data_IF_766210610426
#
_entry.id   IF_766210610426
#
_cell.length_a   1.000
_cell.length_b   1.000
_cell.length_c   1.000
_cell.angle_alpha   90.00
_cell.angle_beta   90.00
_cell.angle_gamma   90.00
#
_symmetry.space_group_name_H-M   'P 1'
#
loop_
_entity.id
_entity.type
_entity.pdbx_description
1 polymer ?
#
# COMPACT_ATOMS: atom_id res chain seq x y z
N UNK A 1 -49.25 -2.87 36.33
CA UNK A 1 -48.74 -1.49 36.36
C UNK A 1 -47.02 -1.15 36.42
N UNK A 2 -46.72 -0.46 35.38
CA UNK A 2 -46.41 0.07 34.17
C UNK A 2 -45.72 1.03 35.42
N UNK A 3 -44.43 1.75 34.98
CA UNK A 3 -43.82 2.15 34.12
C UNK A 3 -42.23 2.57 34.02
N UNK A 4 -41.26 1.90 32.98
CA UNK A 4 -40.15 2.81 32.90
C UNK A 4 -40.21 4.46 32.20
N UNK A 5 -39.16 5.25 31.71
CA UNK A 5 -38.18 5.70 31.91
C UNK A 5 -37.31 7.11 31.76
N UNK A 6 -36.64 7.74 31.85
CA UNK A 6 -35.84 8.34 31.44
C UNK A 6 -34.24 8.94 31.35
N UNK A 7 -33.56 8.85 30.94
CA UNK A 7 -33.43 9.72 29.36
C UNK A 7 -32.16 9.14 28.68
N UNK A 8 -32.55 8.39 27.61
CA UNK A 8 -31.59 8.20 26.60
C UNK A 8 -30.78 9.50 25.48
N UNK A 9 -29.48 9.20 25.79
CA UNK A 9 -29.19 10.33 24.90
C UNK A 9 -28.65 9.53 23.65
N UNK A 10 -29.28 9.45 22.58
CA UNK A 10 -29.52 8.94 21.10
C UNK A 10 -28.65 9.23 20.31
N UNK A 11 -27.95 8.31 19.81
CA UNK A 11 -27.20 8.04 18.75
C UNK A 11 -28.04 9.03 17.69
N UNK A 12 -26.98 9.92 17.21
CA UNK A 12 -27.15 10.77 15.94
C UNK A 12 -26.17 10.27 14.79
N UNK A 13 -26.76 9.46 14.04
CA UNK A 13 -26.19 8.84 12.25
C UNK A 13 -25.32 10.36 11.86
N UNK A 14 -24.35 9.93 11.47
CA UNK A 14 -23.49 10.93 10.66
C UNK A 14 -24.28 11.00 9.21
N UNK A 15 -25.29 10.92 9.02
CA UNK A 15 -26.40 11.00 7.65
C UNK A 15 -27.18 12.06 7.24
N UNK A 16 -27.38 13.27 8.02
CA UNK A 16 -27.72 14.00 7.94
C UNK A 16 -26.95 15.52 7.57
N UNK A 17 -25.94 15.57 7.42
CA UNK A 17 -24.99 16.83 7.24
C UNK A 17 -24.72 16.81 5.49
N UNK A 18 -24.97 15.20 4.81
CA UNK A 18 -25.01 15.52 3.61
C UNK A 18 -25.62 15.72 2.19
N UNK A 19 -26.45 15.83 2.75
CA UNK A 19 -28.14 16.23 1.88
C UNK A 19 -27.99 18.12 1.62
N UNK A 20 -27.68 18.69 2.15
CA UNK A 20 -27.54 20.33 1.71
C UNK A 20 -26.45 20.80 1.20
N UNK A 21 -25.44 20.15 0.41
CA UNK A 21 -24.33 20.21 0.01
C UNK A 21 -24.53 19.56 -1.80
N UNK A 22 -25.26 19.28 -2.05
CA UNK A 22 -25.65 18.69 -3.21
C UNK A 22 -26.25 19.14 -4.54
N UNK A 23 -26.76 20.29 -4.21
CA UNK A 23 -27.92 21.21 -5.42
C UNK A 23 -27.10 22.23 -5.56
N UNK A 24 -26.47 22.49 -6.22
CA UNK A 24 -25.75 23.65 -6.93
C UNK A 24 -23.95 23.38 -7.48
N UNK A 25 -24.85 23.74 -8.95
CA UNK A 25 -23.93 22.72 -10.32
C UNK A 25 -22.30 23.04 -10.42
N UNK A 26 -21.27 22.33 -10.66
CA UNK A 26 -20.07 21.70 -10.83
C UNK A 26 -18.73 22.70 -11.31
N UNK A 27 -17.99 22.20 -11.90
CA UNK A 27 -16.91 21.49 -11.00
C UNK A 27 -16.03 21.87 -10.41
N UNK A 28 -15.65 21.56 -9.34
CA UNK A 28 -14.25 20.96 -8.18
C UNK A 28 -14.50 19.83 -7.78
N UNK A 29 -13.93 19.55 -8.46
CA UNK A 29 -13.51 17.82 -7.58
C UNK A 29 -12.66 18.07 -6.87
N UNK A 30 -13.12 17.83 -5.49
CA UNK A 30 -12.67 18.29 -3.85
C UNK A 30 -12.32 16.70 -3.16
N UNK A 31 -11.31 15.81 -3.20
CA UNK A 31 -10.86 15.06 -3.04
C UNK A 31 -10.27 14.59 -1.78
N UNK A 32 -10.92 14.53 -0.50
CA UNK A 32 -10.57 14.02 0.70
C UNK A 32 -9.36 13.45 1.05
N UNK A 33 -8.03 13.98 1.29
CA UNK A 33 -6.96 13.60 1.87
C UNK A 33 -7.04 13.13 3.24
N UNK A 34 -7.10 11.98 3.91
CA UNK A 34 -7.21 11.30 4.98
C UNK A 34 -7.70 12.24 6.06
N UNK A 35 -8.24 11.23 6.90
CA UNK A 35 -8.75 11.49 8.62
C UNK A 35 -7.07 11.11 9.08
N UNK A 36 -6.52 12.02 10.07
CA UNK A 36 -5.69 12.16 11.20
C UNK A 36 -6.75 12.24 12.06
N UNK A 37 -6.89 10.69 12.87
CA UNK A 37 -7.06 10.87 14.61
C UNK A 37 -6.02 10.67 15.24
N UNK A 38 -6.01 12.43 15.61
CA UNK A 38 -5.01 12.75 17.06
C UNK A 38 -5.29 14.01 17.56
N UNK A 39 -6.40 14.17 18.58
CA UNK A 39 -6.28 15.12 19.71
C UNK A 39 -6.76 16.37 19.03
N UNK A 40 -8.11 17.07 18.97
CA UNK A 40 -8.51 17.95 19.16
C UNK A 40 -8.48 19.61 18.54
N UNK A 41 -8.74 19.15 16.97
CA UNK A 41 -8.53 20.23 16.00
C UNK A 41 -8.94 19.62 14.90
N UNK A 42 -10.13 20.45 13.67
CA UNK A 42 -10.62 20.03 12.51
C UNK A 42 -9.42 20.92 11.88
N UNK A 43 -8.47 20.65 11.18
CA UNK A 43 -7.51 21.74 10.63
C UNK A 43 -7.97 21.77 9.10
N UNK A 44 -9.16 22.31 8.31
CA UNK A 44 -9.38 21.76 6.64
C UNK A 44 -8.24 22.77 5.93
N UNK A 45 -6.86 22.20 5.57
CA UNK A 45 -6.25 22.87 4.68
C UNK A 45 -6.56 22.94 2.68
N UNK A 46 -7.24 23.99 2.53
CA UNK A 46 -7.61 24.21 1.13
C UNK A 46 -6.58 24.12 0.08
N UNK A 47 -5.90 23.57 -0.70
CA UNK A 47 -4.78 24.10 -1.82
C UNK A 47 -5.91 24.66 -2.75
N UNK A 48 -5.57 25.73 -3.56
CA UNK A 48 -6.01 25.98 -4.68
C UNK A 48 -4.71 25.56 -6.02
N UNK A 49 -4.96 25.29 -6.80
CA UNK A 49 -3.77 24.54 -7.83
C UNK A 49 -4.32 25.16 -9.10
N UNK A 50 -3.54 26.31 -9.56
CA UNK A 50 -3.79 26.87 -10.93
C UNK A 50 -3.41 28.47 -10.91
N UNK A 51 -2.20 28.59 -12.00
CA UNK A 51 -1.51 29.57 -12.69
C UNK A 51 -2.42 31.26 -12.34
N UNK A 52 -3.48 31.49 -11.98
CA UNK A 52 -4.20 32.40 -12.05
C UNK A 52 -4.81 33.00 -10.96
N UNK A 53 -3.88 32.79 -9.24
CA UNK A 53 -3.85 32.62 -8.25
C UNK A 53 -3.82 34.33 -7.54
N UNK A 54 -3.49 35.49 -8.14
CA UNK A 54 -3.89 36.51 -7.42
C UNK A 54 -5.29 37.13 -7.29
N UNK A 55 -5.91 37.60 -8.22
CA UNK A 55 -7.17 38.28 -8.49
C UNK A 55 -8.25 37.40 -7.78
N UNK A 56 -8.19 36.06 -7.49
CA UNK A 56 -9.35 35.29 -6.84
C UNK A 56 -9.19 34.98 -5.04
N UNK A 57 -7.77 35.07 -5.13
CA UNK A 57 -7.22 35.09 -3.49
C UNK A 57 -8.00 36.37 -2.53
N UNK A 58 -7.68 37.73 -3.37
CA UNK A 58 -8.52 38.92 -2.75
C UNK A 58 -10.03 38.77 -2.50
N UNK A 59 -10.68 38.08 -3.85
CA UNK A 59 -12.38 37.78 -3.93
C UNK A 59 -12.56 37.13 -2.54
N UNK A 60 -11.83 36.07 -2.20
CA UNK A 60 -12.37 35.22 -1.51
C UNK A 60 -11.56 35.37 -0.09
N UNK A 61 -10.93 36.26 -0.02
CA UNK A 61 -10.28 36.74 1.20
C UNK A 61 -11.89 38.11 1.92
N UNK A 62 -12.12 38.50 0.79
CA UNK A 62 -13.11 39.46 1.06
C UNK A 62 -14.50 39.06 1.79
N UNK A 63 -14.88 38.02 0.53
CA UNK A 63 -16.14 37.09 1.05
C UNK A 63 -15.97 36.78 2.60
N UNK A 64 -14.91 36.06 2.91
CA UNK A 64 -15.04 35.05 3.88
C UNK A 64 -14.52 36.84 5.42
N UNK A 65 -13.89 37.50 4.88
CA UNK A 65 -14.17 38.91 6.03
C UNK A 65 -16.01 39.36 6.14
N UNK A 66 -16.50 39.36 5.38
CA UNK A 66 -18.09 39.79 5.39
C UNK A 66 -18.78 38.77 6.02
N UNK A 67 -18.11 37.59 6.29
CA UNK A 67 -19.27 36.49 6.72
C UNK A 67 -18.47 36.88 8.29
N UNK A 68 -17.27 36.64 8.29
CA UNK A 68 -17.09 36.53 9.77
C UNK A 68 -17.60 37.87 10.77
N UNK A 69 -17.85 39.20 10.11
CA UNK A 69 -19.18 40.25 10.50
C UNK A 69 -20.51 39.98 11.25
N UNK A 70 -21.02 38.90 10.99
CA UNK A 70 -22.18 38.44 11.26
C UNK A 70 -22.21 37.32 12.30
N UNK A 71 -21.30 37.41 12.99
CA UNK A 71 -21.09 35.94 14.47
C UNK A 71 -21.15 37.34 15.61
N UNK A 72 -21.88 36.38 16.71
CA UNK A 72 -22.11 37.11 17.82
C UNK A 72 -20.15 37.03 18.55
N UNK A 73 -20.20 38.31 19.69
CA UNK A 73 -19.06 38.53 20.31
C UNK A 73 -18.20 37.47 20.54
N UNK A 74 -18.84 36.83 21.42
CA UNK A 74 -18.28 35.64 21.82
C UNK A 74 -17.16 34.54 21.11
N UNK A 75 -17.12 34.62 19.94
CA UNK A 75 -16.38 33.73 19.03
C UNK A 75 -15.60 34.38 18.42
N UNK A 76 -15.04 35.58 18.67
CA UNK A 76 -13.92 36.36 18.15
C UNK A 76 -12.79 35.97 18.52
N UNK A 77 -12.71 35.23 19.50
CA UNK A 77 -11.30 34.51 20.07
C UNK A 77 -10.48 33.93 19.21
N UNK A 78 -10.29 34.25 17.77
CA UNK A 78 -9.16 32.84 17.10
C UNK A 78 -8.00 34.15 16.95
N UNK A 79 -7.28 34.13 17.29
CA UNK A 79 -5.54 34.97 17.06
C UNK A 79 -5.05 34.42 15.79
N UNK A 80 -5.54 34.83 14.59
CA UNK A 80 -4.53 34.99 13.34
C UNK A 80 -3.19 35.72 13.48
N UNK A 81 -2.12 34.87 13.89
CA UNK A 81 -0.79 35.72 13.30
C UNK A 81 -0.61 36.19 11.98
N UNK A 82 -0.83 37.75 11.81
CA UNK A 82 -0.88 38.32 10.69
C UNK A 82 0.91 38.12 10.50
N UNK A 83 1.06 37.08 9.79
CA UNK A 83 2.66 37.25 9.07
C UNK A 83 2.64 38.71 8.22
N UNK A 84 3.52 39.51 8.90
CA UNK A 84 4.39 40.56 8.92
C UNK A 84 5.86 40.11 8.10
N UNK A 85 5.81 40.43 7.01
CA UNK A 85 7.00 40.17 6.47
C UNK A 85 8.30 40.65 7.51
N UNK A 86 9.27 39.52 7.83
CA UNK A 86 10.98 39.65 7.53
C UNK A 86 11.99 38.61 6.94
N UNK A 87 12.19 39.60 6.29
CA UNK A 87 13.07 38.51 5.19
C UNK A 87 14.77 37.35 6.17
N UNK A 88 13.97 36.85 7.03
CA UNK A 88 14.68 36.12 7.75
C UNK A 88 14.20 35.07 8.20
N UNK A 89 13.15 33.92 7.38
CA UNK A 89 13.32 32.82 7.11
C UNK A 89 13.26 32.37 6.00
N UNK A 90 14.44 32.76 5.36
CA UNK A 90 14.73 32.01 3.82
C UNK A 90 16.14 30.89 4.36
N UNK A 91 16.62 31.16 5.77
CA UNK A 91 17.98 30.48 5.69
C UNK A 91 18.63 28.88 6.98
N UNK A 92 17.04 28.47 6.76
CA UNK A 92 17.13 26.97 7.02
C UNK A 92 15.74 25.70 6.13
N UNK A 93 15.83 26.06 5.12
CA UNK A 93 15.32 25.52 4.27
C UNK A 93 16.28 24.43 3.68
N UNK A 94 17.59 24.37 4.03
CA UNK A 94 18.67 23.55 3.64
C UNK A 94 19.52 22.69 4.37
N UNK A 95 18.69 21.83 5.86
CA UNK A 95 18.95 20.69 6.45
C UNK A 95 17.92 19.72 6.33
N UNK A 96 17.01 19.38 5.50
CA UNK A 96 15.71 18.66 5.92
C UNK A 96 15.91 17.92 3.76
N UNK A 97 17.06 17.79 3.29
CA UNK A 97 17.04 17.02 1.83
C UNK A 97 17.52 15.75 1.98
N UNK A 98 17.47 15.38 3.36
CA UNK A 98 18.09 13.92 3.82
C UNK A 98 16.39 13.60 3.67
N UNK A 99 16.06 13.37 2.11
CA UNK A 99 14.84 12.61 2.29
C UNK A 99 15.87 10.89 1.77
N UNK A 100 15.58 10.18 3.16
CA UNK A 100 15.58 8.73 3.15
C UNK A 100 15.21 8.04 1.78
N UNK A 101 16.61 8.23 0.86
CA UNK A 101 16.44 7.15 -0.21
C UNK A 101 15.81 6.03 0.46
N UNK A 102 14.56 5.92 -0.06
CA UNK A 102 14.11 4.70 0.19
C UNK A 102 14.58 3.60 -0.73
N UNK A 103 15.77 2.92 -0.55
CA UNK A 103 15.93 1.94 -1.39
C UNK A 103 15.06 1.06 -1.02
N UNK A 104 14.22 0.13 -1.73
CA UNK A 104 13.67 -0.94 -2.08
C UNK A 104 14.31 -2.11 -2.61
N UNK A 105 14.53 -2.90 -1.35
CA UNK A 105 14.81 -4.31 -1.58
C UNK A 105 14.56 -5.22 -2.65
N UNK A 106 15.28 -5.58 -3.51
CA UNK A 106 14.46 -7.00 -4.61
C UNK A 106 14.81 -8.50 -4.00
N UNK A 107 13.09 -8.82 -3.82
CA UNK A 107 13.84 -10.63 -3.73
C UNK A 107 14.75 -11.33 -3.98
N UNK A 108 15.14 -12.54 -3.17
CA UNK A 108 15.70 -13.73 -4.20
C UNK A 108 15.10 -14.13 -5.29
N UNK A 109 16.60 -14.77 -6.31
CA UNK A 109 15.24 -15.33 -7.70
C UNK A 109 14.84 -16.32 -7.26
N UNK A 110 13.72 -16.18 -7.99
CA UNK A 110 12.60 -17.17 -8.45
C UNK A 110 13.00 -18.72 -8.74
N UNK A 111 14.45 -18.67 -8.93
CA UNK A 111 15.08 -20.18 -9.18
C UNK A 111 15.58 -20.38 -8.06
N UNK A 112 15.92 -19.88 -7.17
CA UNK A 112 16.75 -20.12 -5.68
C UNK A 112 16.05 -21.16 -4.94
N UNK A 113 16.01 -22.74 -4.47
CA UNK A 113 15.81 -23.59 -4.14
C UNK A 113 16.41 -24.00 -2.82
N UNK A 114 15.94 -24.56 -2.18
CA UNK A 114 16.51 -25.10 -0.81
C UNK A 114 16.01 -26.60 -0.73
N UNK A 115 16.39 -27.81 -0.28
CA UNK A 115 15.69 -28.96 -0.38
C UNK A 115 14.58 -29.40 -1.33
N UNK A 116 15.10 -29.19 -2.64
CA UNK A 116 14.27 -29.66 -4.00
C UNK A 116 12.86 -28.47 -4.01
N UNK A 117 12.61 -27.46 -3.16
CA UNK A 117 12.00 -26.79 -2.63
C UNK A 117 12.12 -25.50 -3.48
N UNK A 118 12.00 -25.30 -4.88
CA UNK A 118 12.21 -24.19 -5.76
C UNK A 118 10.86 -22.94 -5.37
N UNK A 119 11.54 -21.87 -5.47
CA UNK A 119 10.74 -20.64 -5.09
C UNK A 119 10.67 -20.43 -3.42
N UNK A 120 10.81 -21.30 -2.57
CA UNK A 120 11.06 -21.16 -0.99
C UNK A 120 12.07 -20.22 -0.59
N UNK A 121 13.09 -20.02 -0.81
CA UNK A 121 14.03 -19.23 -0.37
C UNK A 121 13.46 -17.55 -1.05
N UNK A 122 12.88 -17.42 -2.02
CA UNK A 122 12.30 -16.01 -2.28
C UNK A 122 11.12 -15.79 -1.55
N UNK A 123 9.97 -17.13 -1.37
CA UNK A 123 8.94 -16.10 -0.26
C UNK A 123 9.60 -15.81 1.23
N UNK A 124 10.81 -16.79 1.97
CA UNK A 124 11.19 -16.36 2.84
C UNK A 124 11.82 -14.89 2.92
N UNK A 125 12.37 -14.77 1.79
CA UNK A 125 12.99 -13.17 1.89
C UNK A 125 11.68 -12.49 2.12
N UNK A 126 10.82 -12.96 0.80
CA UNK A 126 9.92 -11.52 0.82
C UNK A 126 9.22 -11.34 1.80
N UNK A 127 8.85 -12.44 3.07
CA UNK A 127 8.34 -11.59 4.04
C UNK A 127 8.95 -11.12 5.01
N UNK A 128 10.40 -11.62 4.89
CA UNK A 128 11.59 -10.76 5.66
C UNK A 128 11.27 -9.74 5.56
N UNK A 129 11.39 -8.85 4.35
CA UNK A 129 11.84 -7.44 3.53
C UNK A 129 10.25 -6.93 3.80
N UNK A 130 9.23 -7.64 3.27
CA UNK A 130 7.93 -7.07 4.06
C UNK A 130 8.18 -6.33 5.20
N UNK A 131 8.32 -7.55 6.80
CA UNK A 131 8.36 -7.05 8.04
C UNK A 131 9.15 -5.65 7.72
N UNK A 132 10.47 -5.73 7.43
CA UNK A 132 11.38 -4.56 7.44
C UNK A 132 11.22 -3.62 6.74
N UNK A 133 10.00 -3.31 5.79
CA UNK A 133 9.43 -2.33 5.41
C UNK A 133 10.43 -1.49 4.17
N UNK A 134 11.04 -2.80 3.77
CA UNK A 134 12.34 -2.87 2.49
C UNK A 134 11.77 -3.25 1.64
N UNK A 135 10.57 -4.14 1.21
CA UNK A 135 9.95 -4.57 0.18
C UNK A 135 8.95 -3.89 -0.91
N UNK A 136 9.50 -3.45 -1.93
CA UNK A 136 8.65 -2.61 -3.03
C UNK A 136 7.34 -3.06 -2.69
N UNK A 137 6.59 -1.65 -3.15
CA UNK A 137 5.10 -1.47 -2.70
C UNK A 137 4.40 -2.57 -3.78
N UNK A 138 4.97 -3.09 -4.84
CA UNK A 138 4.86 -3.45 -6.29
C UNK A 138 4.26 -4.72 -5.44
N UNK A 139 4.92 -5.39 -4.66
CA UNK A 139 4.59 -6.66 -4.22
C UNK A 139 3.73 -6.80 -3.54
N UNK A 140 3.06 -6.18 -2.58
CA UNK A 140 2.15 -6.09 -1.07
C UNK A 140 1.08 -7.09 -1.62
N UNK A 141 0.38 -6.55 -2.98
CA UNK A 141 -1.02 -6.80 -3.88
C UNK A 141 -0.59 -8.51 -3.46
N UNK A 142 0.50 -8.92 -3.88
CA UNK A 142 0.78 -10.36 -4.67
C UNK A 142 1.77 -11.28 -2.79
N UNK A 143 1.46 -10.31 -1.68
CA UNK A 143 1.93 -11.71 -1.26
C UNK A 143 1.03 -12.66 -0.42
N UNK A 144 1.33 -13.79 -0.47
CA UNK A 144 0.89 -15.15 -0.23
C UNK A 144 -0.51 -15.64 -1.19
N UNK A 145 0.08 -14.95 -2.26
CA UNK A 145 -1.25 -15.25 -3.62
C UNK A 145 -0.44 -15.54 -4.58
N UNK A 146 -0.63 -16.41 -6.13
CA UNK A 146 0.27 -16.64 -6.92
C UNK A 146 1.43 -17.85 -6.82
N UNK A 147 2.36 -17.49 -6.72
CA UNK A 147 3.24 -18.69 -6.47
C UNK A 147 3.47 -18.42 -4.64
N UNK A 148 3.22 -17.76 -4.08
CA UNK A 148 3.86 -18.22 -2.69
C UNK A 148 2.42 -18.82 -2.44
N UNK A 149 0.90 -18.55 -2.75
CA UNK A 149 -0.01 -19.56 -2.24
C UNK A 149 0.73 -21.13 -2.65
N UNK A 150 0.76 -21.29 -4.13
CA UNK A 150 1.20 -22.55 -4.54
C UNK A 150 1.91 -23.48 -3.75
N UNK A 151 3.25 -22.58 -3.42
CA UNK A 151 4.36 -23.19 -2.20
C UNK A 151 3.69 -23.64 -1.02
N UNK A 152 2.69 -22.73 -0.53
CA UNK A 152 1.87 -23.25 0.42
C UNK A 152 1.20 -24.12 0.36
N UNK A 153 0.53 -24.42 -0.43
CA UNK A 153 -0.43 -25.62 -0.73
C UNK A 153 0.48 -26.30 -1.33
N UNK A 154 1.55 -26.93 -1.61
CA UNK A 154 2.45 -27.71 -2.14
C UNK A 154 2.44 -28.23 -0.51
N UNK A 155 3.33 -27.63 -0.07
CA UNK A 155 3.72 -27.88 1.70
C UNK A 155 2.78 -28.34 2.39
N UNK A 156 1.46 -27.90 2.29
CA UNK A 156 0.07 -28.09 3.12
C UNK A 156 0.26 -27.12 4.39
N UNK A 157 0.64 -25.97 4.41
CA UNK A 157 1.01 -24.92 5.48
C UNK A 157 -0.17 -23.61 5.14
N UNK A 158 -0.51 -23.20 6.13
CA UNK A 158 -1.14 -21.93 5.77
C UNK A 158 0.04 -21.20 6.15
N UNK A 159 0.34 -20.02 4.73
CA UNK A 159 0.78 -18.63 4.30
C UNK A 159 1.12 -17.95 5.90
N UNK A 160 0.21 -17.42 6.47
CA UNK A 160 0.16 -16.83 8.02
C UNK A 160 0.87 -17.04 9.07
N UNK A 161 0.81 -18.72 9.39
CA UNK A 161 1.40 -19.46 9.79
C UNK A 161 2.92 -19.88 9.46
N UNK A 162 3.16 -19.61 8.11
CA UNK A 162 4.36 -19.78 8.01
C UNK A 162 5.62 -18.85 8.02
N UNK A 163 4.62 -17.55 7.86
CA UNK A 163 5.52 -15.89 7.79
C UNK A 163 5.66 -15.89 9.18
N UNK A 164 5.09 -15.89 10.26
CA UNK A 164 5.33 -16.21 11.66
C UNK A 164 6.26 -16.85 12.30
N UNK A 165 6.66 -17.85 11.60
CA UNK A 165 8.05 -18.97 11.85
C UNK A 165 8.95 -18.36 11.09
N UNK A 166 8.90 -17.94 10.14
CA UNK A 166 10.33 -16.78 9.44
C UNK A 166 10.11 -15.70 10.17
N UNK A 167 9.26 -15.28 10.47
CA UNK A 167 8.96 -13.64 11.54
C UNK A 167 9.75 -14.05 12.92
N UNK A 168 9.62 -15.17 13.26
CA UNK A 168 9.95 -15.63 14.60
C UNK A 168 11.61 -15.61 14.49
N UNK A 169 12.44 -15.79 13.62
CA UNK A 169 13.62 -15.66 13.28
C UNK A 169 14.35 -16.81 12.86
N UNK A 170 13.89 -17.90 12.12
CA UNK A 170 13.76 -19.44 11.43
C UNK A 170 14.54 -18.80 10.17
N UNK A 171 15.59 -19.27 9.84
CA UNK A 171 16.93 -19.59 8.36
C UNK A 171 15.19 -20.10 7.50
N UNK A 172 16.20 -20.15 6.34
CA UNK A 172 15.17 -21.14 5.56
C UNK A 172 15.36 -22.03 5.47
N UNK A 173 15.96 -22.80 5.92
CA UNK A 173 16.18 -24.67 6.35
C UNK A 173 15.25 -24.45 6.93
N UNK A 174 15.16 -24.18 8.82
CA UNK A 174 14.86 -24.37 9.58
C UNK A 174 13.08 -23.55 9.41
N UNK A 175 12.64 -22.80 8.64
CA UNK A 175 11.17 -22.54 7.90
C UNK A 175 10.82 -23.56 7.35
N UNK A 176 11.73 -24.48 6.13
CA UNK A 176 11.39 -25.66 5.44
C UNK A 176 11.04 -26.41 6.24
N UNK A 177 12.24 -26.99 6.91
CA UNK A 177 11.73 -28.10 7.41
C UNK A 177 10.56 -28.41 8.85
N UNK A 178 10.57 -26.86 9.06
CA UNK A 178 9.19 -26.71 10.09
C UNK A 178 7.51 -27.03 9.47
N UNK A 179 7.94 -26.51 7.90
CA UNK A 179 6.26 -26.73 6.46
C UNK A 179 6.59 -27.98 6.72
N UNK A 180 7.66 -28.69 6.74
CA UNK A 180 7.67 -30.08 6.28
C UNK A 180 6.66 -31.48 7.03
N UNK A 181 7.14 -30.90 8.66
CA UNK A 181 6.91 -31.55 9.71
C UNK A 181 5.58 -30.87 9.95
N UNK A 182 5.17 -29.45 10.12
CA UNK A 182 3.47 -28.90 9.81
C UNK A 182 2.32 -29.17 8.80
N UNK A 183 3.38 -29.77 7.70
CA UNK A 183 2.69 -29.39 6.30
C UNK A 183 2.20 -31.23 5.99
N UNK A 184 2.26 -31.52 4.64
CA UNK A 184 2.23 -32.55 3.83
C UNK A 184 3.26 -33.03 3.32
N UNK A 185 3.90 -34.35 3.61
CA UNK A 185 4.98 -35.15 3.66
C UNK A 185 5.26 -35.24 1.88
N UNK A 186 5.41 -34.98 0.92
CA UNK A 186 5.84 -35.48 -0.36
C UNK A 186 6.70 -36.08 -0.76
N UNK A 187 6.61 -36.98 -1.36
CA UNK A 187 7.40 -37.71 -2.45
C UNK A 187 8.17 -37.33 -3.15
N UNK A 188 9.34 -37.73 -3.32
CA UNK A 188 10.71 -37.13 -4.37
C UNK A 188 9.76 -37.41 -5.86
N UNK A 189 8.85 -37.86 -6.44
CA UNK A 189 8.32 -37.74 -7.49
C UNK A 189 7.28 -36.56 -7.47
N UNK A 190 6.35 -36.31 -6.19
CA UNK A 190 6.20 -34.95 -6.40
C UNK A 190 6.57 -33.31 -6.17
N UNK A 191 8.01 -33.73 -5.55
CA UNK A 191 9.08 -32.76 -5.62
C UNK A 191 9.08 -32.57 -6.65
N UNK A 192 10.06 -33.44 -7.71
CA UNK A 192 10.27 -33.44 -9.30
C UNK A 192 9.09 -32.82 -9.98
N UNK A 193 7.91 -33.14 -9.86
CA UNK A 193 6.56 -32.40 -10.98
C UNK A 193 6.36 -30.96 -9.98
N UNK A 194 6.41 -30.81 -8.63
CA UNK A 194 7.00 -29.36 -8.27
C UNK A 194 7.85 -28.43 -8.95
N UNK A 195 9.01 -29.00 -8.89
CA UNK A 195 9.84 -28.50 -9.76
C UNK A 195 9.36 -27.77 -11.36
N UNK A 196 8.79 -29.16 -12.14
CA UNK A 196 8.35 -28.79 -13.17
C UNK A 196 7.77 -27.75 -13.15
N UNK A 197 6.29 -28.20 -12.60
CA UNK A 197 5.04 -27.29 -12.77
C UNK A 197 5.37 -25.35 -11.95
N UNK A 198 6.54 -25.07 -11.49
CA UNK A 198 6.94 -23.66 -11.03
C UNK A 198 7.78 -23.10 -12.01
N UNK A 199 9.00 -24.55 -12.98
CA UNK A 199 9.86 -23.72 -13.71
C UNK A 199 9.32 -22.92 -15.44
N UNK A 200 8.09 -24.23 -15.98
CA UNK A 200 7.24 -24.20 -16.51
C UNK A 200 6.50 -23.26 -16.65
N UNK A 201 5.94 -22.64 -15.33
CA UNK A 201 4.31 -21.66 -15.25
C UNK A 201 4.45 -20.77 -16.15
N UNK A 202 3.59 -20.32 -17.40
CA UNK A 202 3.27 -19.74 -17.99
C UNK A 202 3.74 -19.96 -19.76
N UNK A 203 4.03 -20.92 -19.43
CA UNK A 203 4.44 -21.29 -21.15
C UNK A 203 3.23 -22.27 -21.07
N UNK A 204 2.59 -22.09 -22.59
CA UNK A 204 1.54 -22.59 -22.93
C UNK A 204 0.62 -23.23 -22.16
N UNK A 205 0.28 -22.71 -20.74
CA UNK A 205 -0.44 -23.18 -19.98
C UNK A 205 -1.83 -21.90 -19.69
N UNK A 206 -2.32 -22.31 -18.89
CA UNK A 206 -3.96 -21.60 -18.40
C UNK A 206 -3.73 -20.32 -17.75
N UNK A 207 -1.66 -19.56 -17.98
CA UNK A 207 -1.38 -18.52 -17.61
C UNK A 207 -0.52 -17.37 -18.84
N UNK A 208 -0.53 -18.49 -19.82
CA UNK A 208 0.14 -17.92 -20.95
C UNK A 208 -0.12 -16.44 -21.54
N UNK A 209 -1.63 -16.52 -21.56
CA UNK A 209 -1.82 -14.77 -21.89
C UNK A 209 -1.87 -13.70 -21.01
N UNK A 210 -1.85 -14.24 -19.97
CA UNK A 210 -1.71 -13.50 -18.68
C UNK A 210 -0.12 -13.01 -18.59
N UNK A 211 0.72 -13.87 -18.57
CA UNK A 211 2.46 -13.76 -18.91
C UNK A 211 2.63 -12.71 -20.23
N UNK A 212 1.44 -12.63 -21.37
CA UNK A 212 2.31 -11.93 -22.59
C UNK A 212 1.44 -10.29 -21.97
N UNK A 213 0.39 -10.31 -21.30
CA UNK A 213 -0.14 -9.31 -20.80
C UNK A 213 0.77 -8.20 -20.07
N UNK A 214 1.19 -9.35 -19.20
CA UNK A 214 2.77 -8.94 -18.17
C UNK A 214 3.53 -8.33 -18.71
N UNK A 215 3.79 -9.15 -20.24
CA UNK A 215 5.33 -8.78 -20.62
C UNK A 215 5.01 -7.19 -21.14
N UNK A 216 3.72 -6.94 -22.04
CA UNK A 216 3.31 -5.22 -22.75
C UNK A 216 3.22 -4.72 -21.36
N UNK A 217 2.83 -4.62 -20.43
CA UNK A 217 2.83 -3.59 -19.45
C UNK A 217 4.09 -3.43 -18.90
N UNK A 218 4.99 -4.31 -19.05
CA UNK A 218 6.31 -3.81 -18.35
C UNK A 218 7.52 -3.34 -19.86
N UNK A 219 6.48 -3.02 -20.76
CA UNK A 219 7.55 -3.12 -21.48
C UNK A 219 8.42 -4.20 -22.34
N UNK A 220 8.21 -5.54 -21.71
CA UNK A 220 8.81 -6.64 -22.65
C UNK A 220 8.60 -7.37 -23.16
N UNK A 221 7.43 -6.70 -23.89
CA UNK A 221 6.53 -7.24 -25.59
C UNK A 221 7.48 -7.93 -26.31
N UNK A 222 8.25 -7.40 -26.85
CA UNK A 222 9.20 -7.75 -27.27
C UNK A 222 10.30 -9.07 -27.20
N UNK A 223 10.26 -9.33 -26.29
CA UNK A 223 11.82 -10.26 -25.44
C UNK A 223 11.43 -11.71 -25.70
N UNK A 224 11.65 -11.88 -26.96
CA UNK A 224 11.24 -13.68 -26.77
C UNK A 224 12.23 -14.52 -26.08
N UNK A 225 12.85 -14.33 -25.32
CA UNK A 225 13.50 -14.95 -24.73
C UNK A 225 12.79 -14.96 -23.13
N UNK A 226 11.93 -14.66 -22.76
CA UNK A 226 10.92 -14.36 -21.79
C UNK A 226 9.84 -15.40 -21.92
N UNK A 227 9.86 -16.69 -21.71
CA UNK A 227 8.91 -17.85 -21.79
C UNK A 227 8.21 -18.11 -20.68
N UNK A 228 8.34 -18.00 -19.43
CA UNK A 228 7.61 -18.57 -18.33
C UNK A 228 7.61 -17.47 -17.22
N UNK A 229 7.32 -17.50 -16.27
CA UNK A 229 7.10 -16.30 -14.97
C UNK A 229 8.10 -16.23 -14.60
N UNK A 230 8.67 -17.40 -14.10
CA UNK A 230 10.32 -16.95 -13.99
C UNK A 230 11.53 -16.27 -14.61
N UNK A 231 10.99 -15.90 -15.83
CA UNK A 231 12.02 -15.21 -16.51
C UNK A 231 11.18 -13.78 -16.61
N UNK A 232 10.13 -13.84 -16.45
CA UNK A 232 9.62 -12.60 -16.21
C UNK A 232 9.80 -12.00 -15.44
N UNK A 233 10.08 -12.48 -13.94
CA UNK A 233 9.94 -11.76 -12.68
C UNK A 233 11.89 -11.60 -12.96
N UNK A 234 12.62 -12.49 -12.94
CA UNK A 234 14.22 -12.41 -13.33
C UNK A 234 14.28 -11.41 -14.10
N UNK A 235 13.72 -10.54 -15.10
CA UNK A 235 13.76 -9.35 -16.29
C UNK A 235 13.42 -8.39 -15.43
N UNK A 236 12.19 -8.38 -14.57
CA UNK A 236 11.65 -7.48 -14.42
C UNK A 236 12.77 -6.88 -12.72
N UNK A 237 13.30 -7.60 -12.34
CA UNK A 237 14.10 -7.55 -10.84
C UNK A 237 15.51 -7.03 -11.59
N UNK A 238 15.75 -7.18 -13.42
CA UNK A 238 17.44 -7.00 -14.05
C UNK A 238 18.32 -7.95 -13.65
N UNK A 239 17.44 -9.38 -13.37
CA UNK A 239 18.51 -10.64 -13.75
C UNK A 239 18.84 -10.64 -14.86
N UNK A 240 17.87 -10.51 -15.99
CA UNK A 240 17.70 -11.17 -17.52
C UNK A 240 17.88 -10.24 -18.43
#
# INVERSE_FOLDING_TARGET
MVRAPSGSCRQFSFSACWTMARNLASPLKIVPIGNRTGLGGVTVCWAATGSTASSNAERTTNFMRRILRRLPEKQRSIHYPLIRGTSQCLKNRSRDSHRLSMSYETPRSPRDEIDGVIYFPRLCHKARLHAAGTLHPQYHANLGSGMDLWTCQFLGVEYPALVDQILAGKSDSEALEWAQENGVSRTTAEFAWWSSFMRTRGFRDDLAEKLVQRKAESGFAHRDNILTFMDYIDADEGRL
#
